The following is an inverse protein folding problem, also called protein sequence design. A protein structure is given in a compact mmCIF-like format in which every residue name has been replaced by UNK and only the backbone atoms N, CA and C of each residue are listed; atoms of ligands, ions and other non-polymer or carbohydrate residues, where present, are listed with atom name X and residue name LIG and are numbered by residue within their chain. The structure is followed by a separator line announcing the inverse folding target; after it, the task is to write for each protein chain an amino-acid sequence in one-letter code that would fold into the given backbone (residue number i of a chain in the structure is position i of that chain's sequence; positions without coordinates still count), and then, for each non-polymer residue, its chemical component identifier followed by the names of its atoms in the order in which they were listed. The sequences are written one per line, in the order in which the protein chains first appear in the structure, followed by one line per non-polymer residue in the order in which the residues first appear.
data_IF_003662547168
#
_entry.id   IF_003662547168
#
_cell.length_a   1.000
_cell.length_b   1.000
_cell.length_c   1.000
_cell.angle_alpha   90.00
_cell.angle_beta   90.00
_cell.angle_gamma   90.00
#
_symmetry.space_group_name_H-M   'P 1'
#
loop_
_entity.id
_entity.type
_entity.pdbx_description
1 polymer ?
#
# COMPACT_ATOMS: atom_id res chain seq x y z
N UNK A 1 -21.50 -0.89 2.91
CA UNK A 1 -21.16 -1.83 1.50
C UNK A 1 -19.98 -1.02 1.31
N UNK A 2 -18.88 -2.09 1.38
CA UNK A 2 -17.52 -1.48 1.19
C UNK A 2 -17.75 -1.17 -0.26
N UNK A 3 -16.75 -0.02 -0.39
CA UNK A 3 -16.22 0.58 -1.68
C UNK A 3 -14.99 1.41 -1.68
N UNK A 4 -14.68 0.87 -2.97
CA UNK A 4 -13.30 1.83 -3.52
C UNK A 4 -13.56 2.70 -3.64
N UNK A 5 -13.44 4.48 -3.47
CA UNK A 5 -13.82 5.38 -4.04
C UNK A 5 -12.43 6.33 -3.67
N UNK A 6 -12.19 6.70 -4.95
CA UNK A 6 -10.75 7.66 -5.10
C UNK A 6 -11.63 9.31 -5.81
N UNK A 7 -12.73 9.24 -5.72
CA UNK A 7 -13.27 10.70 -6.03
C UNK A 7 -13.49 11.65 -4.95
N UNK A 8 -14.20 10.93 -3.51
CA UNK A 8 -14.82 11.59 -3.08
C UNK A 8 -14.48 10.76 -1.64
N UNK A 9 -14.87 11.71 -0.84
CA UNK A 9 -14.03 11.13 0.69
C UNK A 9 -12.91 11.03 1.47
N UNK A 10 -12.31 10.25 2.06
CA UNK A 10 -10.72 10.68 3.27
C UNK A 10 -9.73 10.19 1.84
N UNK A 11 -9.93 10.10 0.78
CA UNK A 11 -8.63 9.25 -0.31
C UNK A 11 -8.70 10.80 -1.01
N UNK A 12 -9.73 11.76 -1.46
CA UNK A 12 -9.73 13.13 -1.99
C UNK A 12 -9.58 14.05 -1.02
N UNK A 13 -10.02 13.86 0.03
CA UNK A 13 -9.58 15.42 1.24
C UNK A 13 -7.69 15.03 1.31
N UNK A 14 -7.24 14.09 1.33
CA UNK A 14 -6.15 13.54 1.40
C UNK A 14 -4.70 14.07 0.58
N UNK A 15 -5.71 13.73 -0.96
CA UNK A 15 -5.01 14.08 -2.28
C UNK A 15 -5.65 16.14 -2.29
N UNK A 16 -6.16 16.78 -1.94
CA UNK A 16 -6.21 18.02 -1.61
C UNK A 16 -5.63 18.18 -0.83
N UNK A 17 -6.01 18.27 0.31
CA UNK A 17 -5.18 18.61 1.80
C UNK A 17 -4.12 17.95 2.58
N UNK A 18 -3.70 17.16 2.04
CA UNK A 18 -3.14 15.84 3.22
C UNK A 18 -0.96 16.24 2.36
N UNK A 19 -1.20 17.48 2.87
CA UNK A 19 0.84 17.73 3.23
C UNK A 19 1.52 17.08 2.27
N UNK A 20 1.35 16.41 0.98
CA UNK A 20 2.15 15.79 -0.54
C UNK A 20 2.98 14.82 0.20
N UNK A 21 4.07 15.12 -0.83
CA UNK A 21 5.06 14.87 -0.37
C UNK A 21 6.29 15.28 0.81
N UNK A 22 5.95 15.55 2.01
CA UNK A 22 6.16 15.65 3.24
C UNK A 22 5.67 14.34 3.96
N UNK A 23 4.11 13.63 3.64
CA UNK A 23 3.94 12.36 4.56
C UNK A 23 4.83 11.57 4.69
N UNK A 24 4.76 10.81 5.61
CA UNK A 24 5.57 9.65 6.08
C UNK A 24 6.03 8.71 5.18
N UNK A 25 4.79 8.27 4.06
CA UNK A 25 4.75 7.12 3.31
C UNK A 25 5.56 7.71 1.84
N UNK A 26 5.08 8.63 1.24
CA UNK A 26 6.23 9.33 0.58
C UNK A 26 7.90 9.19 0.83
N UNK A 27 8.17 9.67 1.76
CA UNK A 27 9.43 9.81 2.63
C UNK A 27 10.16 8.57 2.49
N UNK A 28 9.02 7.50 3.06
CA UNK A 28 9.70 5.91 3.67
C UNK A 28 9.78 5.26 1.82
N UNK A 29 9.53 5.53 0.84
CA UNK A 29 9.56 5.14 -0.65
C UNK A 29 10.56 6.11 -1.42
N UNK A 30 11.07 6.94 -0.62
CA UNK A 30 12.27 7.35 -0.61
C UNK A 30 11.98 8.62 -1.82
N UNK A 31 10.63 8.76 -2.22
CA UNK A 31 10.28 10.42 -2.77
C UNK A 31 11.43 11.66 -2.65
N UNK A 32 11.79 12.00 -3.51
CA UNK A 32 11.94 13.61 -3.07
C UNK A 32 12.15 14.62 -4.38
N UNK A 33 12.52 15.65 -4.43
CA UNK A 33 12.11 16.80 -5.47
C UNK A 33 12.77 16.29 -6.38
N UNK A 34 12.65 15.95 -7.46
CA UNK A 34 12.80 15.66 -8.57
C UNK A 34 12.82 14.20 -9.17
N UNK A 35 12.58 13.33 -7.84
CA UNK A 35 12.57 11.87 -8.13
C UNK A 35 11.39 11.46 -7.72
N UNK A 36 10.75 10.81 -8.64
CA UNK A 36 9.11 9.59 -8.24
C UNK A 36 10.04 8.29 -8.66
N UNK A 37 9.79 7.45 -7.46
CA UNK A 37 10.39 6.18 -7.67
C UNK A 37 8.88 5.31 -8.45
N UNK A 38 9.51 3.69 -9.27
CA UNK A 38 8.08 3.23 -9.33
C UNK A 38 7.81 2.58 -8.33
N UNK A 39 6.65 1.72 -7.92
CA UNK A 39 6.45 1.26 -6.67
C UNK A 39 5.63 0.30 -7.06
N UNK A 40 5.95 -0.83 -6.36
CA UNK A 40 5.11 -2.15 -6.37
C UNK A 40 4.78 -2.49 -5.32
N UNK A 41 2.65 -1.99 -4.82
CA UNK A 41 2.23 -2.00 -4.10
C UNK A 41 1.93 -3.63 -3.86
N UNK A 42 2.03 -4.72 -2.91
CA UNK A 42 1.75 -6.23 -2.88
C UNK A 42 0.90 -6.03 -2.02
N UNK A 43 0.37 -5.37 -1.21
CA UNK A 43 -0.79 -5.67 -0.34
C UNK A 43 -2.00 -4.45 -0.57
N UNK A 44 -2.71 -4.72 -2.01
CA UNK A 44 -3.30 -3.49 -2.39
C UNK A 44 -3.90 -2.73 -1.87
N UNK A 45 -5.48 -3.53 -1.36
CA UNK A 45 -6.42 -3.46 -0.61
C UNK A 45 -7.68 -2.66 -1.33
N UNK A 46 -7.90 -1.84 -0.46
CA UNK A 46 -8.48 -0.18 -1.61
C UNK A 46 -7.74 0.51 -2.73
N UNK A 47 -6.48 0.59 -2.42
CA UNK A 47 -5.15 1.27 -3.35
C UNK A 47 -5.26 2.66 -2.67
N UNK A 48 -5.74 2.77 -1.51
CA UNK A 48 -5.04 4.46 -1.11
C UNK A 48 -3.84 4.88 -0.66
N UNK A 49 -3.15 3.71 -0.46
CA UNK A 49 -1.75 4.39 -0.20
C UNK A 49 -1.13 4.48 -1.55
N UNK A 50 -1.53 3.51 -2.85
CA UNK A 50 -0.98 3.50 -3.86
C UNK A 50 -1.88 5.03 -5.11
N UNK A 51 -2.96 4.94 -4.51
CA UNK A 51 -3.38 6.61 -5.14
C UNK A 51 -2.84 7.69 -4.82
N UNK A 52 -2.44 7.69 -3.45
CA UNK A 52 -1.29 8.68 -3.13
C UNK A 52 -0.05 8.98 -3.49
N UNK A 53 0.03 8.09 -3.56
CA UNK A 53 1.79 7.84 -4.58
C UNK A 53 1.80 8.03 -5.83
N UNK A 54 0.63 7.30 -6.42
CA UNK A 54 0.31 8.00 -8.29
C UNK A 54 0.08 9.52 -7.86
N UNK A 55 -0.48 10.39 -7.14
CA UNK A 55 -0.80 11.76 -6.64
C UNK A 55 0.38 12.04 -7.14
N UNK A 56 1.45 11.89 -6.48
CA UNK A 56 2.61 12.29 -6.25
C UNK A 56 3.83 12.07 -7.47
N UNK A 57 3.29 11.28 -8.27
CA UNK A 57 3.92 11.17 -9.96
C UNK A 57 4.31 9.78 -9.98
N UNK A 58 4.26 8.91 -9.03
CA UNK A 58 5.11 7.83 -9.05
C UNK A 58 4.12 6.76 -9.70
N UNK A 59 4.71 5.74 -10.70
CA UNK A 59 3.91 4.64 -11.16
C UNK A 59 3.96 3.65 -10.57
N UNK A 60 3.00 3.29 -10.14
CA UNK A 60 2.64 2.27 -9.13
C UNK A 60 2.03 1.09 -9.70
N UNK A 61 2.69 -0.23 -9.50
CA UNK A 61 1.48 -1.50 -9.11
C UNK A 61 1.40 -1.99 -8.15
N UNK A 62 -0.12 -2.17 -8.42
CA UNK A 62 -1.18 -2.99 -7.21
C UNK A 62 -1.15 -4.04 -7.70
N UNK A 63 -0.84 -5.14 -6.36
CA UNK A 63 -1.34 -6.71 -6.49
C UNK A 63 -2.27 -6.86 -5.53
N UNK A 64 -3.58 -7.18 -6.21
CA UNK A 64 -4.36 -8.07 -4.78
C UNK A 64 -4.92 -9.54 -5.19
N UNK A 65 -4.84 -10.45 -4.07
CA UNK A 65 -5.10 -11.62 -4.57
C UNK A 65 -6.58 -11.91 -3.91
N UNK A 66 -7.46 -11.31 -3.43
CA UNK A 66 -8.48 -11.39 -3.32
C UNK A 66 -9.23 -11.31 -4.31
N UNK A 67 -10.02 -11.71 -4.75
CA UNK A 67 -11.27 -11.48 -6.18
C UNK A 67 -11.90 -10.55 -5.88
N UNK A 68 -12.63 -10.08 -4.61
CA UNK A 68 -13.48 -9.42 -4.22
C UNK A 68 -12.81 -7.84 -4.58
N UNK A 69 -11.51 -7.93 -3.55
CA UNK A 69 -10.94 -6.53 -3.47
C UNK A 69 -10.62 -6.14 -4.47
N UNK A 70 -10.02 -7.02 -5.08
CA UNK A 70 -9.31 -6.59 -6.48
C UNK A 70 -10.17 -6.15 -7.60
N UNK A 71 -11.59 -6.84 -7.59
CA UNK A 71 -12.91 -6.38 -8.39
C UNK A 71 -13.63 -5.12 -7.94
N UNK A 72 -13.52 -4.72 -6.20
CA UNK A 72 -14.15 -3.49 -6.37
C UNK A 72 -13.01 -2.47 -6.24
N UNK A 73 -11.44 -2.72 -6.15
CA UNK A 73 -10.44 -1.60 -6.45
C UNK A 73 -10.39 -1.27 -8.22
N UNK A 74 -10.59 -2.33 -9.09
CA UNK A 74 -11.07 -2.20 -10.42
C UNK A 74 -12.02 -1.12 -10.51
N UNK A 75 -12.75 -1.35 -9.94
CA UNK A 75 -14.21 -0.54 -9.98
C UNK A 75 -14.38 0.88 -10.22
N UNK A 76 -13.72 0.84 -8.51
CA UNK A 76 -13.45 2.14 -8.20
C UNK A 76 -12.55 2.87 -9.04
N UNK A 77 -11.30 1.98 -9.64
CA UNK A 77 -10.33 3.03 -10.62
C UNK A 77 -11.37 3.35 -11.78
N UNK A 78 -11.83 2.61 -12.53
CA UNK A 78 -13.07 3.12 -13.55
C UNK A 78 -13.60 4.36 -13.43
N UNK A 79 -14.53 4.17 -12.35
CA UNK A 79 -15.49 5.29 -11.78
C UNK A 79 -14.04 6.51 -11.74
N UNK A 80 -13.18 6.40 -11.17
CA UNK A 80 -11.91 7.78 -11.01
C UNK A 80 -11.58 8.16 -12.25
N UNK A 81 -11.48 7.04 -13.51
CA UNK A 81 -10.91 7.16 -15.04
C UNK A 81 -12.40 8.09 -15.32
N UNK A 82 -13.46 7.81 -15.25
CA UNK A 82 -14.97 8.36 -15.88
C UNK A 82 -14.93 9.49 -15.53
N UNK A 83 -14.49 9.88 -14.13
CA UNK A 83 -14.70 11.31 -13.61
C UNK A 83 -13.42 12.18 -14.36
N UNK A 84 -12.92 12.12 -15.44
CA UNK A 84 -11.64 12.55 -15.85
C UNK A 84 -11.04 13.48 -15.22
N UNK A 85 -10.25 13.93 -15.53
CA UNK A 85 -9.55 15.44 -14.93
C UNK A 85 -8.49 15.02 -14.32
N UNK A 86 -7.93 15.39 -13.09
CA UNK A 86 -7.04 14.82 -12.00
C UNK A 86 -7.12 13.63 -11.31
N UNK A 87 -8.17 13.03 -11.50
CA UNK A 87 -8.39 11.86 -11.08
C UNK A 87 -8.05 10.71 -12.05
N UNK A 88 -8.44 10.57 -13.52
CA UNK A 88 -7.98 10.11 -14.69
C UNK A 88 -6.37 10.04 -14.75
N UNK A 89 -5.70 10.98 -14.56
CA UNK A 89 -4.29 10.85 -14.52
C UNK A 89 -3.59 10.34 -13.50
N UNK A 90 -3.96 10.46 -12.10
CA UNK A 90 -3.54 9.71 -11.35
C UNK A 90 -3.59 8.43 -11.39
N UNK A 91 -4.91 8.09 -12.05
CA UNK A 91 -5.43 6.13 -12.08
C UNK A 91 -4.74 5.51 -13.31
N UNK A 92 -4.39 6.99 -14.18
CA UNK A 92 -3.11 6.26 -15.47
C UNK A 92 -1.72 6.12 -14.97
N UNK A 93 -1.30 6.10 -13.71
CA UNK A 93 -0.23 5.58 -13.52
C UNK A 93 -0.12 4.42 -12.57
N UNK A 94 -1.28 3.99 -12.61
CA UNK A 94 -1.76 2.79 -11.46
C UNK A 94 -2.26 1.84 -12.66
N UNK A 95 -1.57 0.73 -11.83
CA UNK A 95 -1.47 -0.88 -13.20
C UNK A 95 -1.84 -1.92 -11.55
N UNK A 96 -3.28 -2.57 -12.16
CA UNK A 96 -3.77 -3.38 -11.03
C UNK A 96 -3.33 -4.63 -11.84
N UNK A 97 -2.97 -5.43 -11.06
CA UNK A 97 -2.75 -7.29 -11.26
C UNK A 97 -3.27 -8.08 -10.83
N UNK A 98 -4.16 -8.64 -10.92
CA UNK A 98 -5.07 -9.92 -10.03
C UNK A 98 -4.26 -11.25 -10.28
N UNK A 99 -4.08 -11.38 -8.21
CA UNK A 99 -2.71 -12.83 -7.86
C UNK A 99 -2.29 -12.54 -6.92
N UNK A 100 -1.69 -13.62 -6.53
CA UNK A 100 -0.62 -13.47 -5.60
C UNK A 100 0.64 -13.14 -5.77
N UNK A 101 1.12 -11.90 -4.46
CA UNK A 101 2.07 -11.37 -4.72
C UNK A 101 3.59 -12.01 -4.69
N UNK A 102 3.65 -13.44 -3.47
CA UNK A 102 4.48 -14.39 -3.98
C UNK A 102 4.94 -14.85 -4.47
N UNK A 103 3.72 -15.41 -5.71
CA UNK A 103 4.20 -15.82 -7.13
C UNK A 103 4.82 -14.44 -8.30
N UNK A 104 4.15 -13.55 -8.33
CA UNK A 104 4.37 -12.86 -8.92
C UNK A 104 5.52 -11.88 -8.85
N UNK A 105 6.11 -11.08 -7.82
CA UNK A 105 6.73 -10.72 -7.08
C UNK A 105 8.81 -10.84 -8.37
N UNK A 106 9.10 -11.89 -7.97
CA UNK A 106 9.89 -12.99 -8.83
C UNK A 106 9.75 -12.30 -10.23
N UNK A 107 9.15 -12.34 -11.11
CA UNK A 107 8.91 -11.84 -12.13
C UNK A 107 9.09 -10.36 -12.69
N UNK A 108 8.56 -9.70 -11.82
CA UNK A 108 8.44 -8.07 -11.82
C UNK A 108 9.59 -7.44 -11.56
N UNK A 109 10.51 -7.97 -11.30
CA UNK A 109 11.55 -7.07 -10.76
C UNK A 109 11.64 -5.76 -10.24
N UNK A 110 10.53 -5.67 -9.58
CA UNK A 110 10.05 -3.84 -8.41
C UNK A 110 11.53 -3.11 -8.24
N UNK A 111 11.44 -2.35 -8.41
CA UNK A 111 12.27 -1.16 -7.71
C UNK A 111 12.33 -1.26 -6.39
N UNK A 112 10.90 -0.47 -5.70
CA UNK A 112 10.52 -0.52 -4.56
C UNK A 112 9.36 -1.36 -4.33
N UNK A 113 9.32 -1.91 -3.33
CA UNK A 113 8.24 -3.06 -2.54
C UNK A 113 7.56 -2.40 -1.26
N UNK A 114 6.09 -1.85 -1.33
CA UNK A 114 5.51 -1.63 -0.31
C UNK A 114 4.30 -2.54 0.21
N UNK A 115 4.72 -3.04 1.06
CA UNK A 115 3.92 -3.90 1.72
C UNK A 115 3.24 -3.49 3.33
N UNK A 116 1.80 -3.64 3.22
CA UNK A 116 0.97 -3.07 4.12
C UNK A 116 0.29 -4.67 4.71
N UNK A 117 0.75 -5.43 5.25
CA UNK A 117 0.28 -6.91 5.74
C UNK A 117 -1.06 -6.72 6.63
N UNK A 118 -2.03 -7.09 6.22
CA UNK A 118 -3.04 -7.20 7.37
C UNK A 118 -2.88 -7.41 8.95
N UNK A 119 -2.90 -6.86 9.76
CA UNK A 119 -2.24 -6.44 11.38
C UNK A 119 -3.44 -7.52 11.99
N UNK A 120 -2.85 -8.30 12.28
CA UNK A 120 -4.36 -8.48 13.64
C UNK A 120 -4.50 -7.34 14.74
N UNK A 121 -5.45 -7.31 14.95
CA UNK A 121 -6.17 -6.27 16.01
C UNK A 121 -5.83 -6.87 17.57
N UNK A 122 -4.85 -5.89 18.19
CA UNK A 122 -4.88 -5.98 19.54
C UNK A 122 -6.54 -6.23 20.30
N UNK A 123 -6.42 -7.46 20.97
CA UNK A 123 -7.59 -7.89 21.90
C UNK A 123 -8.08 -6.07 22.84
N UNK A 124 -7.56 -5.42 22.67
CA UNK A 124 -8.40 -4.44 23.93
C UNK A 124 -8.39 -2.88 23.16
N UNK A 125 -8.10 -2.96 21.58
CA UNK A 125 -8.48 -1.59 20.33
C UNK A 125 -10.01 -1.59 20.04
N UNK A 126 -10.74 -0.07 20.71
CA UNK A 126 -11.74 -0.20 20.13
C UNK A 126 -12.45 0.07 19.13
N UNK A 127 -13.54 -0.35 18.80
CA UNK A 127 -14.22 -0.11 17.70
C UNK A 127 -13.55 -0.01 16.28
N UNK A 128 -12.89 -0.69 15.91
CA UNK A 128 -12.39 -0.62 14.25
C UNK A 128 -13.57 -0.45 13.81
N UNK A 129 -13.48 0.69 12.79
CA UNK A 129 -14.46 1.62 11.79
C UNK A 129 -14.71 -0.05 11.25
N UNK A 130 -16.34 0.26 10.78
CA UNK A 130 -17.06 -0.48 10.30
C UNK A 130 -16.29 -1.60 8.88
N UNK A 131 -15.68 -0.67 7.96
CA UNK A 131 -15.13 -0.76 6.80
C UNK A 131 -13.80 -1.83 7.22
N UNK A 132 -13.49 -1.26 7.72
CA UNK A 132 -12.07 -2.22 8.57
C UNK A 132 -12.01 -3.89 8.54
N UNK A 133 -13.29 -3.73 9.15
CA UNK A 133 -14.08 -5.13 9.58
C UNK A 133 -14.56 -5.89 8.33
N UNK A 134 -15.06 -5.02 7.44
CA UNK A 134 -15.62 -5.90 6.09
C UNK A 134 -14.08 -6.23 5.80
N UNK A 135 -13.24 -5.57 5.20
CA UNK A 135 -12.10 -6.39 5.14
C UNK A 135 -11.58 -7.16 4.98
N UNK A 136 -11.58 -6.90 6.04
CA UNK A 136 -10.93 -8.52 7.27
C UNK A 136 -11.95 -9.72 7.16
N UNK A 137 -13.44 -9.54 6.98
CA UNK A 137 -14.30 -10.75 6.67
C UNK A 137 -13.65 -11.80 5.52
N UNK A 138 -13.37 -10.58 4.19
CA UNK A 138 -13.26 -10.77 3.27
C UNK A 138 -12.02 -11.36 2.63
N UNK A 139 -10.67 -10.58 3.69
CA UNK A 139 -9.42 -11.00 3.04
C UNK A 139 -9.06 -12.01 4.04
N UNK A 140 -9.25 -12.23 5.39
CA UNK A 140 -8.93 -13.18 6.19
C UNK A 140 -7.50 -12.79 7.12
N UNK A 141 -6.98 -13.81 8.03
CA UNK A 141 -6.03 -13.67 8.44
C UNK A 141 -4.27 -13.62 7.50
N UNK A 142 -3.59 -12.81 6.88
CA UNK A 142 -2.76 -13.70 6.54
C UNK A 142 -1.51 -13.97 7.16
N UNK A 143 -1.74 -15.35 7.20
CA UNK A 143 -0.49 -16.66 7.81
C UNK A 143 0.84 -16.39 7.01
N UNK A 144 0.72 -15.45 5.78
CA UNK A 144 1.83 -15.44 5.07
C UNK A 144 2.47 -14.64 5.17
N UNK A 145 2.83 -13.69 6.03
CA UNK A 145 3.30 -12.44 5.89
C UNK A 145 4.82 -12.25 6.30
N UNK A 146 5.47 -13.08 7.09
CA UNK A 146 6.88 -13.44 6.52
C UNK A 146 7.19 -13.74 5.32
N UNK A 147 6.53 -14.96 4.53
CA UNK A 147 7.35 -15.31 3.51
C UNK A 147 6.90 -14.25 2.39
N UNK A 148 6.40 -13.33 2.60
CA UNK A 148 5.90 -12.25 1.54
C UNK A 148 6.64 -11.12 1.78
N UNK A 149 7.20 -10.67 2.90
CA UNK A 149 8.17 -9.75 3.30
C UNK A 149 9.34 -10.63 2.65
N UNK A 150 10.15 -11.65 3.25
CA UNK A 150 11.40 -12.41 2.54
C UNK A 150 11.22 -12.29 0.98
N UNK A 151 10.23 -12.80 0.38
CA UNK A 151 9.89 -12.42 -1.37
C UNK A 151 9.88 -11.05 -1.30
N UNK A 152 9.72 -9.79 -0.82
CA UNK A 152 9.30 -8.74 -1.14
C UNK A 152 11.46 -8.28 -0.65
N UNK A 153 11.96 -8.79 0.10
CA UNK A 153 13.43 -8.69 0.51
C UNK A 153 14.00 -9.16 -0.76
N UNK A 154 13.84 -10.34 -1.11
CA UNK A 154 14.96 -11.47 -2.33
C UNK A 154 14.99 -10.32 -3.39
N UNK A 155 13.81 -9.55 -3.98
CA UNK A 155 13.15 -9.57 -5.40
C UNK A 155 13.37 -7.70 -5.57
N UNK A 156 13.31 -7.01 -4.69
CA UNK A 156 13.30 -5.44 -4.60
C UNK A 156 14.88 -4.88 -5.21
N UNK A 157 15.10 -4.05 -6.27
CA UNK A 157 16.45 -4.07 -6.27
C UNK A 157 17.22 -2.59 -5.72
N UNK A 158 16.04 -1.78 -4.81
CA UNK A 158 16.59 -0.41 -4.19
C UNK A 158 15.77 -0.75 -3.09
N UNK A 159 14.74 -1.10 -2.24
CA UNK A 159 14.36 -0.83 -0.96
C UNK A 159 13.11 -2.03 -1.04
N UNK A 160 12.65 -1.94 0.53
CA UNK A 160 11.03 -2.85 0.82
C UNK A 160 10.79 -1.84 1.68
N UNK A 161 9.57 -1.02 1.94
CA UNK A 161 8.96 -0.55 2.77
C UNK A 161 7.68 -1.45 3.45
N UNK A 162 7.83 -1.76 4.74
CA UNK A 162 6.95 -2.15 5.38
C UNK A 162 6.21 -1.25 6.24
N UNK A 163 5.13 -1.25 6.01
CA UNK A 163 4.02 -0.50 6.92
C UNK A 163 3.71 -1.54 7.75
N UNK A 164 4.04 -0.90 9.57
CA UNK A 164 3.57 -1.47 10.62
C UNK A 164 3.42 -0.78 11.97
N UNK A 165 2.54 -1.14 13.11
CA UNK A 165 2.09 -0.24 14.04
C UNK A 165 2.96 0.21 14.48
N UNK A 166 3.33 1.49 15.36
CA UNK A 166 4.03 2.55 15.66
C UNK A 166 4.44 2.05 16.95
N UNK A 167 4.22 1.25 17.53
CA UNK A 167 4.50 0.56 19.03
C UNK A 167 4.51 -1.05 18.87
N UNK A 168 4.41 -1.58 18.20
CA UNK A 168 4.22 -3.11 17.58
C UNK A 168 5.89 -3.46 17.77
N UNK A 169 5.78 -4.78 17.92
CA UNK A 169 7.02 -5.03 18.10
C UNK A 169 7.99 -5.36 16.60
N UNK A 170 9.05 -5.39 15.97
CA UNK A 170 9.27 -5.73 15.00
C UNK A 170 9.02 -7.53 14.66
N UNK A 171 8.97 -7.81 13.54
CA UNK A 171 8.07 -8.99 13.05
C UNK A 171 9.23 -10.03 13.21
N UNK A 172 9.08 -11.39 14.01
CA UNK A 172 9.95 -12.31 14.08
C UNK A 172 10.47 -12.69 12.84
N UNK A 173 11.24 -12.87 12.42
CA UNK A 173 12.13 -13.67 11.55
C UNK A 173 12.77 -12.98 10.41
N UNK A 174 12.41 -11.78 10.52
CA UNK A 174 12.49 -10.53 9.63
C UNK A 174 13.73 -9.84 9.87
N UNK A 175 14.77 -9.80 8.96
CA UNK A 175 16.32 -8.97 9.29
C UNK A 175 15.62 -7.97 9.67
N UNK A 176 17.28 -6.74 10.11
CA UNK A 176 16.87 -5.96 10.92
C UNK A 176 16.30 -4.45 9.92
N UNK A 177 15.87 -3.97 10.00
CA UNK A 177 15.59 -2.23 8.80
C UNK A 177 16.80 -1.56 8.87
N UNK A 178 16.76 -0.95 7.74
CA UNK A 178 17.79 0.60 8.07
C UNK A 178 17.26 1.13 8.45
N UNK A 179 16.57 1.78 8.75
CA UNK A 179 16.08 2.98 8.96
C UNK A 179 14.63 2.81 9.43
N UNK A 180 14.00 3.84 10.41
CA UNK A 180 12.79 3.73 10.32
C UNK A 180 11.97 5.61 10.36
N UNK A 181 10.48 5.20 9.89
CA UNK A 181 10.01 6.26 9.76
C UNK A 181 8.81 6.41 10.73
N UNK A 182 8.70 7.16 11.31
CA UNK A 182 7.54 6.90 13.06
C UNK A 182 7.03 7.54 12.98
N UNK A 183 5.65 7.53 12.75
CA UNK A 183 4.23 8.46 12.75
C UNK A 183 3.78 8.25 14.13
N UNK A 184 2.45 8.58 14.35
CA UNK A 184 1.76 8.53 15.51
C UNK A 184 1.00 7.55 16.16
N UNK A 185 0.87 6.59 14.71
CA UNK A 185 -0.31 5.34 14.92
C UNK A 185 0.54 4.22 14.20
N UNK A 186 1.26 4.35 13.01
CA UNK A 186 1.86 3.44 12.30
C UNK A 186 3.28 4.23 12.17
N UNK A 187 3.96 3.16 11.71
CA UNK A 187 6.04 2.93 11.17
C UNK A 187 5.87 2.82 9.91
N UNK A 188 7.03 3.02 9.07
CA UNK A 188 7.24 2.03 8.12
C UNK A 188 9.05 1.84 8.61
N UNK A 189 8.89 0.76 8.06
CA UNK A 189 10.55 0.09 8.45
C UNK A 189 11.12 -0.06 7.24
N UNK A 190 11.83 0.41 7.17
CA UNK A 190 12.66 0.44 5.62
C UNK A 190 14.02 -0.15 5.45
N UNK A 191 14.06 -1.28 4.23
CA UNK A 191 15.03 -1.90 4.50
C UNK A 191 15.67 -1.49 2.59
N UNK A 192 17.25 -0.86 3.16
CA UNK A 192 17.91 -1.16 1.58
C UNK A 192 18.27 -2.21 1.64
N UNK A 193 18.08 -2.43 -0.37
CA UNK A 193 18.31 -3.94 -0.70
C UNK A 193 20.00 -3.64 -1.30
#
# INVERSE_FOLDING_TARGET
MLKCDFVRGPVNHRLLFGGGRGQDLPKAVGMKAGLTPRITDVTAGLGRDAFLLASLGSEVTLIERSDIMHSLLRDGMEEARQQGGIHAEIISRMTLIHGDSIELLPSLNPEIVLVDPMHQPRKKSALVKGEFREIREIVGVDNDQLTLIETALATASKRVVLKWPAHASALDGVKACSHQIIGKSIRFDVFMC
#
